data_IF_438185170739
#
_entry.id   IF_438185170739
#
_cell.length_a   1.000
_cell.length_b   1.000
_cell.length_c   1.000
_cell.angle_alpha   90.00
_cell.angle_beta   90.00
_cell.angle_gamma   90.00
#
_symmetry.space_group_name_H-M   'P 1'
#
loop_
_entity.id
_entity.type
_entity.pdbx_description
1 polymer ?
#
# COMPACT_ATOMS: atom_id res chain seq x y z
N UNK A 1 -11.46 6.52 -7.55
CA UNK A 1 -12.18 5.51 -7.42
C UNK A 1 -13.33 5.28 -6.45
N UNK A 2 -14.43 4.63 -6.46
CA UNK A 2 -14.87 5.06 -5.84
C UNK A 2 -14.97 3.84 -4.53
N UNK A 3 -15.67 3.82 -3.60
CA UNK A 3 -15.75 3.09 -2.37
C UNK A 3 -16.39 1.16 -2.52
N UNK A 4 -17.24 1.06 -3.71
CA UNK A 4 -17.72 0.04 -3.89
C UNK A 4 -16.85 -0.75 -4.90
N UNK A 5 -15.77 0.22 -5.90
CA UNK A 5 -15.23 -0.55 -6.81
C UNK A 5 -13.99 -1.05 -5.91
N UNK A 6 -13.41 -0.38 -5.08
CA UNK A 6 -12.43 -0.36 -4.44
C UNK A 6 -12.57 -2.42 -3.80
N UNK A 7 -13.73 -2.06 -3.17
CA UNK A 7 -14.26 -3.56 -2.58
C UNK A 7 -14.47 -4.64 -3.56
N UNK A 8 -15.19 -4.11 -4.72
CA UNK A 8 -14.77 -5.45 -5.72
C UNK A 8 -13.38 -6.27 -5.97
N UNK A 9 -12.88 -5.20 -6.18
CA UNK A 9 -11.18 -5.63 -6.27
C UNK A 9 -10.41 -5.95 -5.31
N UNK A 10 -10.70 -5.65 -4.03
CA UNK A 10 -10.47 -6.65 -2.41
C UNK A 10 -10.75 -7.97 -3.13
N UNK A 11 -11.96 -7.86 -2.73
CA UNK A 11 -12.90 -9.42 -2.80
C UNK A 11 -12.47 -10.15 -4.21
N UNK A 12 -12.23 -9.66 -5.14
CA UNK A 12 -11.59 -10.41 -5.96
C UNK A 12 -10.34 -11.18 -5.69
N UNK A 13 -8.86 -10.91 -4.57
CA UNK A 13 -7.92 -11.14 -4.20
C UNK A 13 -7.96 -12.20 -3.59
N UNK A 14 -6.93 -13.30 -3.24
CA UNK A 14 -6.93 -14.17 -2.36
C UNK A 14 -6.82 -13.64 -0.84
N UNK A 15 -7.62 -14.18 0.23
CA UNK A 15 -8.10 -13.93 1.45
C UNK A 15 -6.57 -13.47 2.59
N UNK A 16 -5.46 -14.37 1.90
CA UNK A 16 -3.93 -14.08 2.33
C UNK A 16 -3.33 -13.17 1.94
N UNK A 17 -3.90 -12.17 0.87
CA UNK A 17 -3.15 -11.10 -0.04
C UNK A 17 -3.00 -10.10 0.79
N UNK A 18 -1.52 -9.56 0.77
CA UNK A 18 -1.49 -8.50 2.28
C UNK A 18 -1.88 -6.77 1.25
N UNK A 19 -2.72 -6.13 2.50
CA UNK A 19 -3.66 -5.18 1.72
C UNK A 19 -2.28 -3.62 1.97
N UNK A 20 -1.53 -3.05 1.82
CA UNK A 20 -0.75 -1.72 1.87
C UNK A 20 -2.36 -0.55 1.70
N UNK A 21 -2.03 0.70 2.82
CA UNK A 21 -2.65 1.73 2.44
C UNK A 21 -1.52 2.26 2.55
N UNK A 22 -1.02 3.87 1.28
CA UNK A 22 -0.11 4.98 1.44
C UNK A 22 -1.21 5.71 1.02
N UNK A 23 -0.38 7.07 2.63
CA UNK A 23 -1.30 8.17 2.07
C UNK A 23 -2.88 8.82 2.02
N UNK A 24 -3.47 7.59 2.60
CA UNK A 24 -5.23 8.04 3.51
C UNK A 24 -4.84 8.02 4.65
N UNK A 25 -4.95 9.25 5.38
CA UNK A 25 -4.73 9.60 6.32
C UNK A 25 -6.54 9.95 7.57
N UNK A 26 -7.09 10.68 6.58
CA UNK A 26 -8.23 11.26 7.66
C UNK A 26 -9.56 10.23 7.32
N UNK A 27 -9.74 9.49 6.71
CA UNK A 27 -10.78 8.09 5.99
C UNK A 27 -11.63 9.17 5.01
N UNK A 28 -11.82 10.53 4.66
CA UNK A 28 -12.33 11.23 3.49
C UNK A 28 -11.32 11.72 2.36
N UNK A 29 -10.02 10.93 2.37
CA UNK A 29 -9.25 11.05 1.28
C UNK A 29 -9.50 10.12 0.10
N UNK A 30 -9.64 10.83 -1.30
CA UNK A 30 -10.19 10.07 -2.32
C UNK A 30 -9.16 9.06 -2.63
N UNK A 31 -9.32 7.63 -3.28
CA UNK A 31 -8.67 6.46 -3.28
C UNK A 31 -8.03 7.05 -4.85
N UNK A 32 -6.86 7.36 -4.98
CA UNK A 32 -6.18 8.16 -6.71
C UNK A 32 -6.05 6.54 -7.16
N UNK A 33 -5.34 5.41 -6.58
CA UNK A 33 -5.01 4.26 -7.35
C UNK A 33 -5.11 2.86 -6.45
N UNK A 34 -4.79 1.59 -7.23
CA UNK A 34 -5.00 1.03 -6.73
C UNK A 34 -4.33 0.06 -7.17
N UNK A 35 -2.73 -0.70 -7.20
CA UNK A 35 -1.80 -1.12 -7.92
C UNK A 35 -1.58 -2.84 -7.03
N UNK A 36 -0.98 -3.47 -8.10
CA UNK A 36 -0.47 -4.65 -7.10
C UNK A 36 1.06 -4.92 -7.33
N UNK A 37 1.81 -4.84 -6.29
CA UNK A 37 3.10 -4.07 -6.06
C UNK A 37 3.76 -5.03 -5.72
N UNK A 38 5.17 -5.09 -5.34
CA UNK A 38 5.91 -5.86 -4.69
C UNK A 38 6.75 -5.15 -3.51
N UNK A 39 6.29 -5.26 -2.28
CA UNK A 39 6.11 -5.21 -1.22
C UNK A 39 7.58 -5.82 -0.34
N UNK A 40 8.21 -4.97 0.87
CA UNK A 40 9.02 -5.82 1.30
C UNK A 40 9.02 -5.30 2.91
N UNK A 41 9.23 -5.96 3.90
CA UNK A 41 9.04 -6.39 5.41
C UNK A 41 10.38 -5.38 5.85
N UNK A 42 10.04 -4.25 6.16
CA UNK A 42 10.77 -3.46 6.40
C UNK A 42 11.41 -3.11 8.12
N UNK A 43 12.55 -4.23 8.88
CA UNK A 43 12.43 -4.47 9.78
C UNK A 43 12.92 -3.16 10.83
N UNK A 44 13.28 -2.01 10.47
CA UNK A 44 13.98 -1.17 11.54
C UNK A 44 12.57 0.17 10.75
N UNK A 45 11.88 -0.34 10.57
CA UNK A 45 10.28 0.84 10.49
C UNK A 45 10.13 1.58 12.11
N UNK A 46 9.98 2.57 11.96
CA UNK A 46 9.22 2.92 13.19
C UNK A 46 8.09 2.74 12.95
N UNK A 47 7.56 3.18 14.38
CA UNK A 47 5.73 2.72 14.31
C UNK A 47 5.15 3.88 13.80
N UNK A 48 5.75 4.79 13.27
CA UNK A 48 5.15 5.60 12.37
C UNK A 48 5.20 5.60 10.76
N UNK A 49 6.53 4.64 10.34
CA UNK A 49 6.87 4.40 8.86
C UNK A 49 6.31 3.17 8.19
N UNK A 50 5.52 2.49 8.74
CA UNK A 50 4.93 1.91 8.25
C UNK A 50 5.66 0.29 8.33
N UNK A 51 5.33 -0.95 8.48
CA UNK A 51 6.01 -2.70 8.24
C UNK A 51 6.44 -3.14 7.46
N UNK A 52 5.54 -2.16 6.12
CA UNK A 52 5.89 -2.39 4.75
C UNK A 52 6.27 -1.38 3.95
N UNK A 53 7.07 -1.60 3.21
CA UNK A 53 7.81 -0.61 1.95
C UNK A 53 7.73 -1.14 0.54
N UNK A 54 7.55 -0.04 -0.43
CA UNK A 54 7.61 -0.43 -2.01
C UNK A 54 8.99 -0.93 -2.44
N UNK A 55 9.37 -1.83 -2.79
CA UNK A 55 10.81 -1.94 -3.56
C UNK A 55 11.28 -1.05 -4.25
N UNK A 56 10.57 0.24 -4.73
CA UNK A 56 11.15 1.36 -5.38
C UNK A 56 12.18 2.42 -4.47
N UNK A 57 12.02 2.26 -3.33
CA UNK A 57 12.38 2.54 -2.08
C UNK A 57 13.52 1.70 -1.63
N UNK A 58 13.90 1.19 -1.80
CA UNK A 58 15.06 0.01 -2.14
C UNK A 58 15.99 -0.14 -2.74
N UNK A 59 17.04 0.66 -2.92
CA UNK A 59 17.83 -0.24 -3.77
C UNK A 59 19.01 -1.38 -3.99
N UNK A 60 18.57 -1.85 -3.26
CA UNK A 60 19.18 -3.21 -2.90
C UNK A 60 17.92 -4.36 -3.57
N UNK A 61 18.03 -5.80 -3.30
CA UNK A 61 17.29 -6.27 -3.67
C UNK A 61 17.03 -7.47 -2.24
N UNK A 62 16.14 -6.76 -1.45
CA UNK A 62 15.86 -7.79 -0.11
C UNK A 62 15.15 -9.03 -0.66
N UNK A 63 15.55 -10.32 -0.02
CA UNK A 63 15.14 -11.47 -0.43
C UNK A 63 14.29 -11.75 0.51
N UNK A 64 12.94 -11.09 0.18
CA UNK A 64 11.78 -11.14 0.91
C UNK A 64 10.73 -10.34 0.57
N UNK A 65 10.51 -10.42 -1.15
CA UNK A 65 9.55 -9.50 -1.87
C UNK A 65 8.18 -10.28 -1.66
N UNK A 66 7.22 -9.53 -1.01
CA UNK A 66 6.26 -10.07 -0.87
C UNK A 66 4.85 -9.27 -2.14
N UNK A 67 4.03 -10.20 -2.85
CA UNK A 67 3.16 -9.36 -3.59
C UNK A 67 2.05 -8.96 -2.82
N UNK A 68 1.77 -7.68 -3.11
CA UNK A 68 0.72 -7.05 -1.73
C UNK A 68 -0.17 -6.06 -3.12
N UNK A 69 -1.48 -5.62 -2.02
CA UNK A 69 -2.25 -4.81 -3.19
C UNK A 69 -2.07 -3.85 -2.08
N UNK A 70 -1.89 -2.58 -3.32
CA UNK A 70 -1.34 -0.91 -2.36
C UNK A 70 -2.36 -0.11 -3.18
N UNK A 71 -3.10 0.33 -2.00
CA UNK A 71 -4.07 1.32 -2.08
C UNK A 71 -3.56 2.97 -1.99
N UNK A 72 -3.70 3.47 -3.12
CA UNK A 72 -3.05 4.83 -2.99
C UNK A 72 -4.07 5.74 -2.47
N UNK A 73 -4.12 6.90 -1.29
CA UNK A 73 -4.76 7.75 -0.82
C UNK A 73 -4.09 8.67 -1.48
N UNK A 74 -4.92 10.33 -2.15
CA UNK A 74 -4.33 11.26 -2.12
C UNK A 74 -3.61 12.02 -1.00
N UNK A 75 -2.13 11.93 -1.73
CA UNK A 75 -0.73 12.47 -0.86
C UNK A 75 -1.56 14.33 -0.80
N UNK A 76 -1.28 14.60 0.31
CA UNK A 76 -1.58 15.70 0.44
C UNK A 76 -0.53 16.43 0.23
N UNK A 77 -0.78 17.33 -0.30
CA UNK A 77 0.64 18.40 -0.90
C UNK A 77 1.60 19.28 0.01
N UNK A 78 2.44 18.62 0.45
CA UNK A 78 3.69 18.52 1.72
C UNK A 78 3.65 20.40 1.52
N UNK A 79 3.09 21.06 2.15
CA UNK A 79 3.49 22.44 2.69
C UNK A 79 5.10 22.41 3.11
#
# INVERSE_FOLDING_TARGET
>A
MTAEELIARLEALPPDTPVLVEGYETGFDDIVEFTSEQVVRYRHAQEWDGEYQTLDRFSNQETGALQAAVIWGRRGHRR
#
